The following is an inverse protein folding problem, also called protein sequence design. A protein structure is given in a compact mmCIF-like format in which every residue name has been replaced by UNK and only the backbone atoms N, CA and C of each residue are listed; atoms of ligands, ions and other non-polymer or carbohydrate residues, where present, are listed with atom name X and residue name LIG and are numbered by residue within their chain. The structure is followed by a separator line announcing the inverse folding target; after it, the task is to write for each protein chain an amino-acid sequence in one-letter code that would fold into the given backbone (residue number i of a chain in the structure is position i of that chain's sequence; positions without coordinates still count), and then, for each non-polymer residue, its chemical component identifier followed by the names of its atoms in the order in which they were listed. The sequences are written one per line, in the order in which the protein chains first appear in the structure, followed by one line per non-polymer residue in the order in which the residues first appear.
data_IF_831266191628
#
_entry.id   IF_831266191628
#
_cell.length_a   1.000
_cell.length_b   1.000
_cell.length_c   1.000
_cell.angle_alpha   90.00
_cell.angle_beta   90.00
_cell.angle_gamma   90.00
#
_symmetry.space_group_name_H-M   'P 1'
#
loop_
_entity.id
_entity.type
_entity.pdbx_description
1 polymer ?
#
# COMPACT_ATOMS: atom_id res chain seq x y z
N UNK A 1 12.51 27.78 13.60
CA UNK A 1 13.83 27.91 13.17
C UNK A 1 13.68 27.43 11.55
N UNK A 2 15.40 28.05 10.92
CA UNK A 2 15.21 27.76 9.79
C UNK A 2 16.52 26.99 9.76
N UNK A 3 16.29 25.67 9.42
CA UNK A 3 16.49 24.51 8.84
C UNK A 3 18.09 24.36 7.90
N UNK A 4 18.81 25.03 8.22
CA UNK A 4 20.49 25.23 7.32
C UNK A 4 21.51 24.37 7.95
N UNK A 5 21.90 23.39 6.87
CA UNK A 5 22.84 22.74 7.38
C UNK A 5 24.01 23.16 7.51
N UNK A 6 25.33 22.80 7.83
CA UNK A 6 26.42 23.13 8.09
C UNK A 6 27.46 23.92 7.29
N UNK A 7 26.62 23.91 6.09
CA UNK A 7 26.98 24.04 5.11
C UNK A 7 26.59 25.22 4.19
N UNK A 8 25.01 25.83 4.99
CA UNK A 8 24.16 26.78 4.63
C UNK A 8 22.93 25.94 3.28
N UNK A 9 23.14 25.29 3.25
CA UNK A 9 21.61 24.26 2.93
C UNK A 9 20.72 24.30 2.84
N UNK A 10 19.46 24.59 2.08
CA UNK A 10 18.20 24.41 2.73
C UNK A 10 18.15 22.49 2.74
N UNK A 11 17.61 22.49 4.25
CA UNK A 11 17.71 21.18 3.93
C UNK A 11 15.96 20.57 3.76
N UNK A 12 15.68 20.03 2.59
CA UNK A 12 14.55 20.00 2.35
C UNK A 12 14.31 19.01 3.67
N UNK A 13 13.29 19.75 4.55
CA UNK A 13 11.96 18.68 5.38
C UNK A 13 11.95 17.86 4.55
N UNK A 14 12.20 16.11 4.94
CA UNK A 14 11.59 15.39 4.51
C UNK A 14 9.60 15.66 3.77
N UNK A 15 9.78 15.48 2.84
CA UNK A 15 8.30 15.73 2.50
C UNK A 15 7.42 14.55 3.47
N UNK A 16 6.79 14.97 3.97
CA UNK A 16 5.45 13.97 4.73
C UNK A 16 4.93 13.36 3.15
N UNK A 17 5.16 12.08 3.53
CA UNK A 17 4.73 11.13 2.55
C UNK A 17 3.04 11.11 2.34
N UNK A 18 3.12 11.98 1.16
CA UNK A 18 1.62 12.08 0.44
C UNK A 18 0.99 10.61 -0.02
N UNK A 19 0.32 10.56 0.42
CA UNK A 19 -0.63 8.69 -0.52
C UNK A 19 -0.99 9.01 -1.48
N UNK A 20 0.14 8.17 -2.65
CA UNK A 20 -0.47 7.89 -4.31
C UNK A 20 -1.92 7.27 -4.64
N UNK A 21 -2.48 6.83 -3.21
CA UNK A 21 -3.78 5.91 -4.49
C UNK A 21 -4.23 5.74 -3.15
N UNK A 22 -5.65 4.75 -2.77
CA UNK A 22 -6.01 4.19 -2.31
C UNK A 22 -6.41 2.51 -2.60
N UNK A 23 -6.05 1.49 -1.58
CA UNK A 23 -6.47 -0.09 -2.06
C UNK A 23 -7.74 -0.08 -1.93
N UNK A 24 -8.40 -1.32 -2.88
CA UNK A 24 -9.35 -1.95 -2.35
C UNK A 24 -10.58 -1.75 -1.12
N UNK A 25 -9.67 -1.43 -0.08
CA UNK A 25 -11.05 -1.73 0.87
C UNK A 25 -10.52 0.08 1.76
N UNK A 26 -10.18 1.28 0.57
CA UNK A 26 -10.14 2.30 1.07
C UNK A 26 -8.87 2.97 1.45
N UNK A 27 -7.42 1.93 2.56
CA UNK A 27 -6.77 2.67 2.82
C UNK A 27 -5.75 3.23 2.28
N UNK A 28 -4.98 4.24 2.57
CA UNK A 28 -4.13 5.02 1.98
C UNK A 28 -2.74 4.08 1.32
N UNK A 29 -2.21 4.06 0.11
CA UNK A 29 -0.94 3.98 -0.69
C UNK A 29 -0.05 4.60 -0.53
N UNK A 30 0.90 4.50 -0.12
CA UNK A 30 2.13 5.20 -0.05
C UNK A 30 3.40 4.80 -0.97
N UNK A 31 3.63 5.95 -1.57
CA UNK A 31 5.36 5.21 -2.34
C UNK A 31 5.95 4.37 -1.76
N UNK A 32 6.70 2.94 -1.84
CA UNK A 32 7.38 2.37 -1.55
C UNK A 32 6.92 0.73 -0.89
N UNK A 33 5.15 0.87 -1.10
CA UNK A 33 4.36 0.37 -0.56
C UNK A 33 4.31 -1.30 -1.74
N UNK A 34 4.41 -2.27 -1.42
CA UNK A 34 4.40 -3.60 -1.65
C UNK A 34 2.53 -3.86 -2.33
N UNK A 35 2.05 -3.56 -3.17
CA UNK A 35 0.72 -4.20 -3.49
C UNK A 35 0.79 -4.47 -4.97
N UNK A 36 -0.05 -5.49 -5.18
CA UNK A 36 -0.75 -6.32 -6.04
C UNK A 36 -2.31 -5.66 -7.06
N UNK A 37 -1.76 -5.65 -8.45
CA UNK A 37 -3.31 -5.20 -8.82
C UNK A 37 -4.13 -5.99 -9.32
N UNK A 38 -5.56 -5.72 -8.86
CA UNK A 38 -6.80 -6.76 -9.07
C UNK A 38 -7.37 -6.14 -9.57
N UNK A 39 -8.71 -6.89 -10.07
CA UNK A 39 -9.47 -6.34 -10.39
C UNK A 39 -10.75 -5.27 -9.92
N UNK A 40 -10.73 -5.16 -8.25
CA UNK A 40 -11.21 -4.06 -7.23
C UNK A 40 -10.77 -3.10 -7.21
N UNK A 41 -9.33 -2.96 -7.77
CA UNK A 41 -8.02 -2.71 -7.25
C UNK A 41 -6.61 -2.55 -6.54
N UNK A 42 -5.78 -2.01 -6.04
CA UNK A 42 -4.29 -2.32 -5.53
C UNK A 42 -4.88 -3.48 -4.54
N UNK A 43 -4.11 -4.16 -3.77
CA UNK A 43 -4.82 -5.30 -2.67
C UNK A 43 -2.58 -5.18 -2.23
N UNK A 44 -2.83 -4.62 -1.25
CA UNK A 44 -1.55 -4.51 -0.55
C UNK A 44 -0.99 -6.09 -0.11
N UNK A 45 0.23 -5.96 -0.57
CA UNK A 45 0.89 -7.82 0.26
C UNK A 45 0.73 -8.14 1.61
N UNK A 46 0.38 -7.21 2.21
CA UNK A 46 0.22 -7.85 3.80
C UNK A 46 -1.68 -8.80 3.76
N UNK A 47 -2.49 -7.69 2.80
CA UNK A 47 -4.11 -8.04 2.62
C UNK A 47 -4.15 -9.01 1.71
N UNK A 48 -3.36 -9.47 0.89
CA UNK A 48 -3.72 -10.28 -0.09
C UNK A 48 -4.40 -11.84 0.17
N UNK A 49 -3.89 -12.29 1.06
CA UNK A 49 -4.69 -13.46 1.81
C UNK A 49 -6.09 -13.07 1.85
N UNK A 50 -6.57 -12.34 2.82
CA UNK A 50 -7.97 -11.87 3.11
C UNK A 50 -8.53 -11.80 1.69
N UNK A 51 -7.72 -10.44 0.88
CA UNK A 51 -8.75 -10.46 -0.43
C UNK A 51 -9.15 -12.21 -1.36
N UNK A 52 -8.08 -12.67 -1.09
CA UNK A 52 -8.10 -14.15 -2.22
C UNK A 52 -9.39 -15.20 -1.12
N UNK A 53 -9.35 -14.76 0.21
CA UNK A 53 -10.28 -15.95 0.42
C UNK A 53 -11.71 -15.05 0.81
N UNK A 54 -11.63 -13.77 0.65
CA UNK A 54 -12.95 -13.21 0.83
C UNK A 54 -13.51 -13.31 -1.09
N UNK A 55 -12.68 -13.45 -1.89
CA UNK A 55 -13.21 -13.80 -3.59
C UNK A 55 -13.21 -14.75 -4.43
N UNK A 56 -12.56 -15.72 -3.70
CA UNK A 56 -12.21 -17.06 -3.94
C UNK A 56 -12.56 -18.10 -2.81
N UNK A 57 -14.25 -18.57 -2.43
CA UNK A 57 -14.24 -19.28 -2.11
C UNK A 57 -13.61 -20.50 -2.22
N UNK A 58 -12.71 -21.83 -1.16
CA UNK A 58 -11.76 -22.55 -1.15
C UNK A 58 -13.27 -23.52 -1.98
N UNK A 59 -12.53 -24.00 -3.12
CA UNK A 59 -13.53 -25.00 -3.58
C UNK A 59 -12.81 -26.56 -2.97
N UNK A 60 -13.57 -26.45 -2.06
CA UNK A 60 -13.91 -28.13 -1.04
C UNK A 60 -13.64 -29.34 -2.83
N UNK A 61 -12.92 -29.53 -3.06
CA UNK A 61 -13.04 -30.75 -3.88
C UNK A 61 -13.17 -32.01 -3.21
N UNK A 62 -15.12 -32.01 -2.91
CA UNK A 62 -15.07 -33.61 -2.09
C UNK A 62 -14.60 -34.52 -2.96
N UNK A 63 -13.73 -35.54 -2.25
CA UNK A 63 -13.32 -36.65 -2.75
C UNK A 63 -14.75 -37.63 -2.80
N UNK A 64 -14.80 -37.76 -3.91
CA UNK A 64 -15.92 -39.14 -4.17
C UNK A 64 -15.06 -40.62 -3.39
#
# INVERSE_FOLDING_TARGET
MKDFDSLGAMQELPKESSPIGVDWQGNPIYEGDSCYLTEDGYVQEEDILEYVEQYFPKIELGGI
#
